data_IF_857588464950
#
_entry.id   IF_857588464950
#
_cell.length_a   1.000
_cell.length_b   1.000
_cell.length_c   1.000
_cell.angle_alpha   90.00
_cell.angle_beta   90.00
_cell.angle_gamma   90.00
#
_symmetry.space_group_name_H-M   'P 1'
#
loop_
_entity.id
_entity.type
_entity.pdbx_description
1 polymer ?
#
# COMPACT_ATOMS: atom_id res chain seq x y z
N UNK A 1 -16.81 5.29 12.77
CA UNK A 1 -16.48 6.53 12.99
C UNK A 1 -14.73 6.86 13.39
N UNK A 2 -14.37 8.17 12.42
CA UNK A 2 -12.86 8.08 12.70
C UNK A 2 -12.84 9.29 12.74
N UNK A 3 -11.20 9.46 13.73
CA UNK A 3 -10.80 10.90 14.47
C UNK A 3 -9.15 10.76 13.35
N UNK A 4 -9.10 12.32 12.52
CA UNK A 4 -8.14 12.61 11.62
C UNK A 4 -7.40 13.64 12.51
N UNK A 5 -6.52 13.75 13.14
CA UNK A 5 -5.38 14.54 13.70
C UNK A 5 -5.16 14.43 12.07
N UNK A 6 -5.49 16.04 11.78
CA UNK A 6 -4.75 16.97 10.79
C UNK A 6 -3.47 17.74 11.19
N UNK A 7 -2.17 17.07 10.98
CA UNK A 7 -1.31 18.51 11.44
C UNK A 7 -0.95 19.31 10.84
N UNK A 8 -1.94 20.57 10.33
CA UNK A 8 -1.39 21.45 9.53
C UNK A 8 -0.90 22.67 10.49
N UNK A 9 0.10 23.00 10.01
CA UNK A 9 1.27 23.94 10.44
C UNK A 9 0.01 25.68 11.42
N UNK A 10 0.05 25.32 12.35
CA UNK A 10 0.10 27.05 13.24
C UNK A 10 1.56 27.74 13.15
N UNK A 11 1.91 27.74 11.99
CA UNK A 11 2.69 29.01 11.94
C UNK A 11 2.54 30.59 12.77
N UNK A 12 2.87 30.59 13.66
CA UNK A 12 3.43 31.29 14.22
C UNK A 12 3.93 31.52 15.63
N UNK A 13 4.26 30.41 16.29
CA UNK A 13 5.08 30.44 18.10
C UNK A 13 6.21 29.66 17.76
N UNK A 14 7.97 30.71 18.64
CA UNK A 14 8.27 29.55 18.88
C UNK A 14 8.36 28.94 20.53
N UNK A 15 8.56 27.90 19.52
CA UNK A 15 8.21 26.03 20.81
C UNK A 15 7.14 25.28 21.51
N UNK A 16 7.18 24.36 21.29
CA UNK A 16 7.29 23.42 21.31
C UNK A 16 6.19 22.56 20.28
N UNK A 17 5.85 22.31 19.10
CA UNK A 17 4.88 22.02 18.20
C UNK A 17 4.76 20.32 18.79
N UNK A 18 5.74 19.58 18.75
CA UNK A 18 5.76 18.16 18.91
C UNK A 18 4.67 17.62 20.51
N UNK A 19 5.02 18.92 21.37
CA UNK A 19 4.17 18.30 22.81
C UNK A 19 2.91 18.87 23.04
N UNK A 20 1.72 19.60 21.85
CA UNK A 20 1.31 20.08 21.83
C UNK A 20 -0.06 18.57 21.02
N UNK A 21 0.66 18.37 19.82
CA UNK A 21 0.00 17.37 19.29
C UNK A 21 -0.53 16.12 19.96
N UNK A 22 1.02 15.47 20.93
CA UNK A 22 0.84 14.47 21.64
C UNK A 22 -0.82 14.61 22.69
N UNK A 23 -0.09 15.93 23.67
CA UNK A 23 -1.37 16.11 24.54
C UNK A 23 -2.87 16.32 23.89
N UNK A 24 -3.36 16.22 22.77
CA UNK A 24 -4.38 16.46 21.88
C UNK A 24 -4.82 15.17 21.62
N UNK A 25 -3.73 14.11 20.76
CA UNK A 25 -3.82 13.14 20.54
C UNK A 25 -4.39 12.10 21.97
N UNK A 26 -3.78 12.54 23.31
CA UNK A 26 -3.76 11.46 24.62
C UNK A 26 -4.94 11.52 24.95
N UNK A 27 -5.24 12.80 24.98
CA UNK A 27 -6.88 13.08 25.67
C UNK A 27 -8.10 12.64 24.28
N UNK A 28 -7.75 12.85 23.48
CA UNK A 28 -8.73 12.23 22.30
C UNK A 28 -8.85 10.54 22.45
N UNK A 29 -8.01 9.92 22.74
CA UNK A 29 -7.93 8.49 23.05
C UNK A 29 -8.49 8.61 24.06
N UNK A 30 -8.06 9.22 25.56
CA UNK A 30 -8.24 8.32 26.45
C UNK A 30 -9.89 8.97 26.75
N UNK A 31 -10.58 9.74 25.94
CA UNK A 31 -12.08 9.97 25.33
C UNK A 31 -12.86 9.16 25.10
N UNK A 32 -11.99 8.84 23.58
CA UNK A 32 -13.14 7.85 23.06
C UNK A 32 -12.65 6.58 22.81
N UNK A 33 -11.23 5.97 23.48
CA UNK A 33 -11.04 5.06 23.56
C UNK A 33 -10.48 4.25 22.31
N UNK A 34 -9.99 3.38 22.26
CA UNK A 34 -10.21 2.21 21.40
C UNK A 34 -10.78 0.91 20.37
N UNK A 35 -11.70 1.25 21.06
CA UNK A 35 -12.84 0.17 20.57
C UNK A 35 -14.02 0.69 19.68
N UNK A 36 -13.78 1.80 19.11
CA UNK A 36 -15.06 2.40 18.09
C UNK A 36 -14.13 3.25 17.44
N UNK A 37 -13.19 3.34 17.50
CA UNK A 37 -12.78 4.75 16.48
C UNK A 37 -11.07 3.93 15.93
N UNK A 38 -10.90 4.41 14.33
CA UNK A 38 -10.27 4.62 13.82
C UNK A 38 -9.03 6.11 13.84
N UNK A 39 -8.04 5.79 14.32
CA UNK A 39 -7.01 6.89 14.88
C UNK A 39 -6.27 7.47 13.51
N UNK A 40 -6.18 8.41 12.69
CA UNK A 40 -5.42 8.50 11.21
C UNK A 40 -4.64 9.67 11.79
N UNK A 41 -3.50 9.94 11.02
CA UNK A 41 -2.69 10.44 11.18
C UNK A 41 -2.35 11.70 9.70
N UNK A 42 -2.20 12.43 9.43
CA UNK A 42 -1.86 13.32 8.03
C UNK A 42 -0.68 14.61 8.02
N UNK A 43 -0.27 14.86 7.18
CA UNK A 43 0.90 15.48 7.32
C UNK A 43 1.25 15.93 5.76
N UNK A 44 1.76 17.06 5.31
CA UNK A 44 1.97 17.36 4.41
C UNK A 44 3.66 18.11 3.56
N UNK A 45 3.86 18.91 4.68
CA UNK A 45 5.21 19.23 4.82
C UNK A 45 6.11 18.78 5.68
N UNK A 46 5.84 18.23 6.60
CA UNK A 46 6.53 17.78 8.01
C UNK A 46 6.07 16.53 8.32
N UNK A 47 7.38 15.62 8.91
CA UNK A 47 7.34 14.49 9.57
C UNK A 47 6.45 14.51 10.87
N UNK A 48 5.20 13.22 10.93
CA UNK A 48 4.78 13.67 12.25
C UNK A 48 5.06 13.33 13.65
N UNK A 49 4.88 13.55 15.13
CA UNK A 49 5.67 12.66 15.79
C UNK A 49 4.61 11.30 15.71
N UNK A 50 6.06 10.44 16.78
CA UNK A 50 5.54 9.02 17.20
C UNK A 50 4.20 9.01 17.90
N UNK A 51 3.16 9.13 17.01
CA UNK A 51 2.10 9.15 18.19
C UNK A 51 1.44 7.16 18.59
N UNK A 52 1.01 7.25 19.53
CA UNK A 52 0.57 5.24 19.89
C UNK A 52 -1.18 5.30 20.01
N UNK A 53 -1.24 4.46 19.26
CA UNK A 53 -2.91 4.12 18.91
C UNK A 53 -2.91 4.57 17.75
N UNK A 54 -2.51 4.63 16.24
CA UNK A 54 -2.49 4.99 15.16
C UNK A 54 -2.74 4.07 14.33
N UNK A 55 -3.56 3.95 13.88
CA UNK A 55 -4.62 2.47 13.03
C UNK A 55 -4.25 3.19 11.58
N UNK A 56 -4.12 4.46 11.03
CA UNK A 56 -3.45 4.67 9.45
C UNK A 56 -2.84 6.01 9.94
N UNK A 57 -2.14 5.94 9.10
CA UNK A 57 -1.00 7.06 8.55
C UNK A 57 -0.47 7.41 7.46
N UNK A 58 -0.66 8.94 6.90
CA UNK A 58 -0.31 9.29 5.52
C UNK A 58 0.15 10.61 5.26
N UNK A 59 1.69 10.49 5.05
CA UNK A 59 2.82 10.91 5.10
C UNK A 59 3.30 11.28 3.94
N UNK A 60 3.02 13.07 3.79
CA UNK A 60 3.82 13.57 2.58
C UNK A 60 5.23 13.33 3.14
N UNK A 61 6.36 12.86 2.51
CA UNK A 61 7.62 13.24 3.16
C UNK A 61 8.80 14.43 2.74
N UNK A 62 9.01 14.92 3.38
CA UNK A 62 10.12 16.34 3.42
C UNK A 62 10.70 15.49 2.61
N UNK A 63 11.43 17.30 1.80
CA UNK A 63 12.81 16.34 0.73
C UNK A 63 13.90 16.14 2.24
N UNK A 64 14.89 15.26 1.51
CA UNK A 64 16.16 14.91 2.06
C UNK A 64 15.75 14.59 3.70
N UNK A 65 14.49 14.25 3.76
CA UNK A 65 14.25 13.17 5.05
C UNK A 65 15.18 11.73 5.01
N UNK A 66 15.39 11.40 6.17
CA UNK A 66 16.61 9.93 6.20
C UNK A 66 15.34 9.13 6.20
N UNK A 67 15.94 7.43 5.87
CA UNK A 67 14.97 6.47 6.22
C UNK A 67 14.79 6.13 7.82
N UNK A 68 15.87 6.58 8.83
CA UNK A 68 15.36 6.55 10.19
C UNK A 68 14.23 7.63 10.73
N UNK A 69 14.82 8.92 9.88
CA UNK A 69 13.77 9.76 10.66
C UNK A 69 12.33 9.45 10.08
N UNK A 70 12.19 8.90 8.97
CA UNK A 70 10.73 8.14 8.27
C UNK A 70 10.26 7.15 9.69
N UNK A 71 11.15 6.26 9.58
CA UNK A 71 11.12 5.32 10.53
C UNK A 71 10.57 5.52 12.39
N UNK A 72 10.65 6.57 12.68
CA UNK A 72 10.82 6.93 14.07
C UNK A 72 9.27 7.50 13.84
N UNK A 73 8.71 7.91 12.95
CA UNK A 73 7.14 8.66 13.09
C UNK A 73 6.64 6.88 13.36
N UNK A 74 6.72 5.76 13.35
CA UNK A 74 6.06 4.59 13.40
C UNK A 74 6.46 4.04 14.24
N UNK A 75 7.30 4.02 14.75
CA UNK A 75 7.76 3.17 16.33
C UNK A 75 6.61 2.87 17.62
N UNK A 76 5.99 3.96 17.62
CA UNK A 76 4.70 3.91 18.89
C UNK A 76 3.63 3.32 18.24
N UNK A 77 3.57 3.10 16.95
CA UNK A 77 2.42 2.26 16.49
C UNK A 77 2.66 1.95 14.85
N UNK A 78 3.44 0.52 15.65
CA UNK A 78 3.82 -0.50 14.73
C UNK A 78 2.61 -1.08 13.92
N UNK A 79 2.87 -2.27 13.11
CA UNK A 79 1.68 -2.85 12.08
C UNK A 79 0.30 -1.94 12.28
N UNK A 80 0.34 -0.51 11.28
CA UNK A 80 -1.07 -0.02 10.86
C UNK A 80 -1.56 -0.64 10.44
N UNK A 81 -3.07 -0.49 10.27
CA UNK A 81 -4.23 -1.25 9.30
C UNK A 81 -3.68 -0.37 7.90
N UNK A 82 -3.36 0.77 7.68
CA UNK A 82 -2.77 1.53 6.46
C UNK A 82 -1.85 2.12 6.76
N UNK A 83 -0.62 2.22 5.43
CA UNK A 83 -0.05 3.71 5.31
C UNK A 83 0.50 3.86 4.07
N UNK A 84 0.31 5.48 4.12
CA UNK A 84 0.56 5.93 2.93
C UNK A 84 1.72 6.81 3.07
N UNK A 85 3.07 6.81 2.61
CA UNK A 85 4.13 6.95 1.74
C UNK A 85 4.04 8.21 0.52
N UNK A 86 3.74 9.25 0.52
CA UNK A 86 4.11 10.27 -0.88
C UNK A 86 5.13 11.00 -0.63
N UNK A 87 5.92 11.66 -2.00
CA UNK A 87 6.64 12.99 -1.89
C UNK A 87 7.94 12.12 -2.20
N UNK A 88 9.55 13.24 -1.91
CA UNK A 88 10.51 12.77 -2.15
C UNK A 88 11.41 11.84 -1.32
N UNK A 89 11.15 10.58 -1.39
CA UNK A 89 11.38 9.51 -0.24
C UNK A 89 12.21 8.78 -1.29
N UNK A 90 13.88 9.49 -1.06
CA UNK A 90 15.02 8.25 -1.59
C UNK A 90 15.62 7.24 -0.53
N UNK A 91 14.84 7.02 0.41
CA UNK A 91 15.57 6.75 1.69
C UNK A 91 15.73 5.12 1.07
N UNK A 92 16.63 4.19 1.95
CA UNK A 92 16.89 2.16 2.14
C UNK A 92 16.10 2.42 3.48
N UNK A 93 14.78 2.01 3.10
CA UNK A 93 14.37 1.53 4.48
C UNK A 93 15.26 0.42 5.53
N UNK A 94 15.23 0.49 6.34
CA UNK A 94 16.20 -0.80 7.32
C UNK A 94 15.46 -2.45 7.12
N UNK A 95 16.27 -3.28 6.99
CA UNK A 95 15.48 -4.60 6.47
C UNK A 95 14.42 -5.03 7.65
N UNK A 96 14.52 -4.84 8.82
CA UNK A 96 13.64 -4.88 9.42
C UNK A 96 12.17 -3.80 9.74
N UNK A 97 12.26 -2.63 9.12
CA UNK A 97 11.32 -1.39 9.04
C UNK A 97 10.04 -1.73 9.40
N UNK A 98 9.61 -1.35 10.86
CA UNK A 98 8.01 -1.57 10.80
C UNK A 98 7.36 -1.12 9.86
N UNK A 99 7.71 -0.43 8.94
CA UNK A 99 6.28 0.09 7.54
C UNK A 99 6.18 -2.08 7.13
N UNK A 100 7.18 -2.35 6.80
CA UNK A 100 6.80 -3.62 5.97
C UNK A 100 5.78 -4.10 6.87
N UNK A 101 5.53 -4.36 7.97
CA UNK A 101 4.14 -4.57 8.50
C UNK A 101 3.27 -4.45 8.57
N UNK A 102 2.67 -3.00 7.85
CA UNK A 102 1.62 -2.78 7.48
C UNK A 102 0.50 -3.30 6.78
N UNK A 103 -0.49 -3.53 7.16
CA UNK A 103 -1.65 -4.42 6.56
C UNK A 103 -2.13 -4.22 5.32
N UNK A 104 -1.99 -2.09 5.08
CA UNK A 104 -1.79 -2.02 3.67
C UNK A 104 -1.09 -0.72 3.47
N UNK A 105 -0.09 -1.19 2.58
CA UNK A 105 1.14 0.09 2.55
C UNK A 105 0.98 0.57 1.01
N UNK A 106 0.82 1.81 0.52
CA UNK A 106 0.81 2.62 -0.26
C UNK A 106 2.44 3.48 -0.63
N UNK A 107 2.64 3.85 -1.57
CA UNK A 107 3.88 4.28 -1.69
C UNK A 107 3.81 4.79 -2.72
N UNK A 108 4.11 6.41 -2.98
CA UNK A 108 3.93 7.58 -3.92
C UNK A 108 5.26 7.47 -4.14
N UNK A 109 6.45 7.82 -4.19
CA UNK A 109 7.63 8.08 -4.31
C UNK A 109 8.62 7.97 -5.90
N UNK A 110 9.43 8.71 -6.63
CA UNK A 110 9.77 8.67 -7.76
C UNK A 110 11.34 7.73 -6.91
N UNK A 111 11.46 6.68 -7.58
CA UNK A 111 12.81 5.91 -7.17
C UNK A 111 13.06 4.72 -7.58
N UNK A 112 13.88 3.39 -7.30
CA UNK A 112 14.46 2.40 -7.62
C UNK A 112 14.60 0.97 -6.41
N UNK A 113 13.43 1.81 -5.28
CA UNK A 113 13.55 1.08 -4.13
C UNK A 113 12.14 0.76 -4.29
N UNK A 114 11.39 0.22 -4.95
CA UNK A 114 9.90 -0.54 -4.82
C UNK A 114 10.86 -2.41 -4.90
N UNK A 115 11.76 -2.60 -5.49
CA UNK A 115 11.95 -4.00 -5.57
C UNK A 115 12.18 -4.39 -4.08
N UNK A 116 13.28 -3.58 -3.15
CA UNK A 116 13.15 -4.05 -1.80
C UNK A 116 12.10 -3.99 -1.04
N UNK A 117 11.38 -2.74 -1.07
CA UNK A 117 10.08 -3.06 -0.26
C UNK A 117 8.61 -3.89 -0.89
N UNK A 118 8.67 -4.49 -1.86
CA UNK A 118 8.11 -5.89 -2.09
C UNK A 118 8.96 -6.53 -1.41
N UNK A 119 9.79 -7.35 -1.74
CA UNK A 119 10.02 -8.34 -1.50
C UNK A 119 10.72 -8.98 0.82
N UNK A 120 10.09 -7.41 1.26
CA UNK A 120 10.29 -7.42 2.89
C UNK A 120 8.59 -7.62 2.91
N UNK A 121 8.09 -6.66 2.15
CA UNK A 121 6.21 -6.62 2.44
C UNK A 121 5.72 -7.42 3.22
N UNK A 122 4.95 -7.97 4.22
CA UNK A 122 4.55 -9.05 5.08
C UNK A 122 2.83 -8.51 5.13
N UNK A 123 2.42 -7.43 4.80
CA UNK A 123 1.04 -7.23 4.75
C UNK A 123 -0.07 -7.79 3.69
N UNK A 124 -1.13 -7.38 3.54
CA UNK A 124 -2.43 -7.95 2.46
C UNK A 124 -2.20 -7.03 1.31
N UNK A 125 -1.97 -5.81 1.48
CA UNK A 125 -2.39 -4.71 0.36
C UNK A 125 -1.11 -3.92 -0.37
N UNK A 126 -0.52 -4.10 -1.22
CA UNK A 126 1.07 -3.18 -1.43
C UNK A 126 0.53 -2.60 -2.70
N UNK A 127 1.18 -1.43 -2.99
CA UNK A 127 1.14 -0.67 -4.06
C UNK A 127 1.77 0.97 -4.44
N UNK A 128 2.47 0.63 -5.55
CA UNK A 128 2.89 1.47 -5.97
C UNK A 128 3.21 2.27 -7.24
N UNK A 129 3.11 3.01 -6.85
CA UNK A 129 3.11 4.70 -8.17
C UNK A 129 4.18 4.96 -8.25
N UNK A 130 4.60 5.44 -9.34
CA UNK A 130 5.87 5.89 -10.03
C UNK A 130 7.39 5.86 -9.52
N UNK A 131 7.07 4.48 -10.02
CA UNK A 131 8.35 3.19 -9.15
C UNK A 131 8.45 2.23 -9.62
N UNK A 132 10.00 2.25 -10.21
CA UNK A 132 10.17 0.99 -11.54
C UNK A 132 10.42 -0.02 -10.69
N UNK A 133 10.50 -1.39 -11.26
CA UNK A 133 11.08 -2.74 -11.16
C UNK A 133 11.89 -3.44 -11.89
N UNK A 134 12.56 -4.41 -11.22
CA UNK A 134 13.40 -5.26 -11.92
C UNK A 134 12.19 -6.41 -12.64
N UNK A 135 12.65 -6.67 -14.11
CA UNK A 135 11.35 -8.02 -14.01
C UNK A 135 11.56 -9.22 -13.20
N UNK A 136 13.02 -9.49 -13.45
CA UNK A 136 13.45 -10.34 -12.11
C UNK A 136 12.70 -10.15 -10.65
N UNK A 137 12.43 -9.39 -10.59
CA UNK A 137 11.62 -9.19 -9.10
C UNK A 137 10.56 -9.40 -8.71
N UNK A 138 9.42 -9.08 -10.31
CA UNK A 138 7.95 -9.74 -10.76
C UNK A 138 8.12 -10.73 -10.81
N UNK A 139 8.97 -11.51 -11.57
CA UNK A 139 9.08 -12.58 -12.10
C UNK A 139 9.48 -13.97 -10.64
N UNK A 140 10.45 -13.28 -9.71
CA UNK A 140 10.56 -13.84 -8.46
C UNK A 140 8.96 -13.61 -7.21
N UNK A 141 8.10 -12.84 -7.42
CA UNK A 141 7.25 -12.62 -6.51
C UNK A 141 6.43 -13.76 -7.54
N UNK A 142 6.03 -13.29 -8.35
CA UNK A 142 4.79 -14.18 -8.83
C UNK A 142 5.12 -16.09 -8.95
N UNK A 143 6.97 -16.69 -8.94
CA UNK A 143 7.02 -17.49 -8.85
C UNK A 143 6.96 -18.59 -7.07
N UNK A 144 7.45 -17.46 -6.31
CA UNK A 144 7.57 -17.65 -4.91
C UNK A 144 5.96 -17.87 -4.28
N UNK A 145 5.31 -17.05 -4.64
CA UNK A 145 3.89 -17.08 -4.52
C UNK A 145 3.21 -18.16 -5.15
N UNK A 146 3.39 -18.45 -5.86
CA UNK A 146 2.53 -19.46 -6.87
C UNK A 146 3.12 -21.04 -6.02
N UNK A 147 4.18 -21.00 -5.67
CA UNK A 147 4.81 -22.21 -4.76
C UNK A 147 4.49 -22.46 -3.31
N UNK A 148 3.93 -21.05 -3.11
CA UNK A 148 3.43 -20.81 -1.24
C UNK A 148 4.91 -20.87 -0.75
N UNK A 149 6.55 -20.07 -1.14
CA UNK A 149 7.17 -19.94 -0.51
C UNK A 149 7.40 -18.29 0.33
N UNK A 150 6.72 -17.45 -0.44
CA UNK A 150 6.62 -16.37 0.38
C UNK A 150 5.49 -15.52 0.13
N UNK A 151 4.99 -14.36 0.72
CA UNK A 151 3.71 -13.63 -0.34
C UNK A 151 2.33 -14.24 0.34
N UNK A 152 2.63 -15.54 1.35
CA UNK A 152 1.38 -15.96 1.79
C UNK A 152 0.10 -15.17 1.85
N UNK A 153 0.44 -13.81 2.63
CA UNK A 153 -0.56 -12.75 3.28
C UNK A 153 -0.68 -11.83 2.06
N UNK A 154 -0.60 -11.72 1.17
CA UNK A 154 -0.63 -10.85 0.07
C UNK A 154 -1.54 -11.10 -0.86
N UNK A 155 -2.76 -10.41 -0.50
CA UNK A 155 -4.17 -10.85 -1.35
C UNK A 155 -4.30 -9.85 -2.33
N UNK A 156 -3.43 -8.35 -3.06
CA UNK A 156 -3.42 -7.98 -3.74
C UNK A 156 -2.17 -6.49 -4.18
N UNK A 157 -1.82 -6.47 -4.93
CA UNK A 157 -0.49 -6.07 -5.10
C UNK A 157 -0.61 -5.35 -6.68
N UNK A 158 -0.07 -3.51 -6.81
CA UNK A 158 -0.44 -2.87 -8.04
C UNK A 158 0.74 -1.77 -7.86
N UNK A 159 1.56 -2.27 -9.48
CA UNK A 159 2.67 -1.76 -9.18
C UNK A 159 1.96 -1.07 -10.94
N UNK A 160 2.58 0.83 -10.81
CA UNK A 160 2.27 1.85 -11.86
C UNK A 160 4.05 2.24 -11.59
N UNK A 161 4.03 1.96 -13.35
CA UNK A 161 5.86 2.50 -13.71
C UNK A 161 5.57 3.67 -14.54
N UNK A 162 4.43 4.32 -14.43
CA UNK A 162 4.15 5.58 -15.32
C UNK A 162 5.58 6.13 -15.98
N UNK A 163 5.97 6.82 -17.40
CA UNK A 163 6.89 7.20 -17.61
C UNK A 163 8.12 6.39 -17.16
N UNK A 164 7.98 5.47 -16.76
CA UNK A 164 9.46 5.16 -16.48
C UNK A 164 9.84 3.37 -16.75
N UNK A 165 8.91 3.00 -17.20
CA UNK A 165 9.34 1.71 -17.44
C UNK A 165 7.80 0.22 -18.07
N UNK A 166 8.02 0.23 -18.97
CA UNK A 166 6.91 -0.98 -19.85
C UNK A 166 7.78 -2.23 -19.25
N UNK A 167 6.85 -3.17 -19.46
CA UNK A 167 6.29 -4.55 -18.89
C UNK A 167 6.29 -5.26 -20.17
N UNK A 168 7.06 -6.08 -20.68
CA UNK A 168 6.62 -7.60 -21.40
C UNK A 168 5.77 -8.59 -21.02
N UNK A 169 4.59 -8.42 -20.81
CA UNK A 169 3.76 -9.74 -19.81
C UNK A 169 4.43 -11.09 -20.54
N UNK A 170 4.75 -11.58 -21.78
CA UNK A 170 4.95 -12.51 -22.48
C UNK A 170 6.13 -13.41 -22.00
N UNK A 171 7.50 -11.96 -21.63
CA UNK A 171 8.77 -11.95 -20.74
C UNK A 171 8.63 -12.50 -19.58
N UNK A 172 7.56 -12.04 -18.74
CA UNK A 172 7.14 -11.72 -17.48
C UNK A 172 6.84 -13.18 -17.07
N UNK A 173 5.89 -13.81 -17.92
CA UNK A 173 5.05 -14.97 -17.70
C UNK A 173 5.74 -16.54 -18.44
N UNK A 174 6.79 -16.66 -19.35
CA UNK A 174 7.26 -17.28 -20.18
C UNK A 174 7.63 -18.43 -19.19
N UNK A 175 8.14 -18.26 -17.92
CA UNK A 175 8.41 -19.65 -17.16
C UNK A 175 7.69 -19.97 -15.95
N UNK A 176 6.20 -19.05 -15.94
CA UNK A 176 5.30 -19.21 -14.74
C UNK A 176 4.28 -19.98 -15.65
N UNK A 177 3.60 -21.26 -14.94
CA UNK A 177 2.06 -22.28 -15.17
C UNK A 177 0.94 -20.74 -15.11
N UNK A 178 1.14 -19.75 -15.65
CA UNK A 178 -0.24 -19.08 -16.27
C UNK A 178 -1.29 -20.18 -16.70
N UNK A 179 -2.49 -19.80 -16.44
CA UNK A 179 -3.32 -20.70 -16.90
C UNK A 179 -4.28 -19.35 -17.71
N UNK A 180 -4.81 -19.67 -18.67
CA UNK A 180 -5.93 -18.61 -19.12
C UNK A 180 -7.65 -19.00 -19.21
N UNK A 181 -8.82 -18.43 -18.76
CA UNK A 181 -9.85 -19.08 -19.13
C UNK A 181 -10.55 -19.73 -19.99
N UNK A 182 -11.19 -20.49 -19.98
CA UNK A 182 -11.30 -21.85 -21.43
C UNK A 182 -11.76 -21.22 -22.13
N UNK A 183 -12.73 -20.09 -22.29
CA UNK A 183 -13.15 -19.77 -23.56
C UNK A 183 -12.48 -18.18 -23.77
N UNK A 184 -12.63 -18.14 -25.05
CA UNK A 184 -11.79 -16.62 -25.19
C UNK A 184 -12.47 -15.53 -24.59
N UNK A 185 -14.25 -15.11 -24.92
CA UNK A 185 -15.09 -14.58 -24.21
C UNK A 185 -14.90 -14.10 -22.70
N UNK A 186 -14.46 -15.69 -21.87
CA UNK A 186 -14.56 -15.18 -20.64
C UNK A 186 -13.99 -13.69 -19.89
N UNK A 187 -13.83 -13.39 -18.93
CA UNK A 187 -12.46 -12.44 -18.33
C UNK A 187 -13.02 -12.17 -16.99
N UNK A 188 -12.32 -12.14 -15.97
CA UNK A 188 -12.46 -12.48 -15.06
C UNK A 188 -12.33 -10.53 -14.36
N UNK A 189 -13.38 -10.25 -13.79
CA UNK A 189 -13.63 -8.74 -13.02
C UNK A 189 -13.18 -8.85 -12.23
N UNK A 190 -12.00 -8.69 -11.50
CA UNK A 190 -11.42 -8.32 -9.70
C UNK A 190 -11.39 -7.03 -9.69
N UNK A 191 -12.65 -6.97 -8.45
CA UNK A 191 -12.47 -5.42 -8.07
C UNK A 191 -12.51 -5.79 -6.10
N UNK A 192 -11.80 -4.74 -6.05
CA UNK A 192 -11.55 -4.35 -4.21
C UNK A 192 -11.64 -2.51 -3.60
N UNK A 193 -11.95 -2.56 -2.31
CA UNK A 193 -11.61 -1.23 -2.51
C UNK A 193 -10.69 -0.86 -1.52
N UNK A 194 -9.73 0.02 -1.70
CA UNK A 194 -8.60 0.07 -0.82
C UNK A 194 -8.96 1.61 -0.23
N UNK A 195 -8.50 1.78 0.85
CA UNK A 195 -8.57 2.94 1.81
C UNK A 195 -7.73 4.08 1.01
N UNK A 196 -8.03 5.32 1.31
CA UNK A 196 -7.43 6.63 0.90
C UNK A 196 -7.57 7.53 1.83
N UNK A 197 -6.52 8.38 1.83
CA UNK A 197 -6.72 9.38 3.01
C UNK A 197 -6.30 10.86 2.22
N UNK A 198 -5.78 10.77 1.40
CA UNK A 198 -5.51 11.89 0.13
C UNK A 198 -5.78 11.57 -1.20
N UNK A 199 -6.32 11.96 -1.62
CA UNK A 199 -6.70 12.46 -3.18
C UNK A 199 -4.91 12.79 -4.00
N UNK A 200 -4.44 11.75 -4.22
CA UNK A 200 -3.09 12.00 -5.62
C UNK A 200 -3.47 13.39 -6.10
N UNK A 201 -2.92 13.82 -6.99
CA UNK A 201 -2.88 14.99 -7.51
C UNK A 201 -3.70 14.59 -9.33
N UNK A 202 -3.48 12.79 -9.04
CA UNK A 202 -4.33 12.16 -10.39
C UNK A 202 -5.65 12.30 -10.09
N UNK A 203 -6.46 12.58 -8.91
CA UNK A 203 -7.30 12.63 -8.45
C UNK A 203 -8.68 13.82 -8.22
N UNK A 204 -7.96 14.82 -8.57
CA UNK A 204 -8.35 16.22 -8.60
C UNK A 204 -9.53 16.21 -9.08
N UNK A 205 -10.55 16.07 -8.65
CA UNK A 205 -12.35 16.06 -8.83
C UNK A 205 -12.83 15.16 -8.50
N UNK A 206 -12.34 13.89 -7.54
CA UNK A 206 -13.28 12.76 -6.69
C UNK A 206 -12.90 13.48 -5.16
N UNK A 207 -14.62 13.94 -5.41
CA UNK A 207 -14.82 14.41 -3.85
C UNK A 207 -14.56 13.05 -2.83
N UNK A 208 -14.54 13.82 -1.21
CA UNK A 208 -13.74 12.69 -0.32
C UNK A 208 -14.08 11.53 -0.22
N UNK A 209 -13.34 10.53 -0.72
CA UNK A 209 -13.66 9.06 -0.85
C UNK A 209 -12.75 8.15 0.20
N UNK A 210 -13.34 8.09 1.07
CA UNK A 210 -12.78 7.13 2.24
C UNK A 210 -12.13 6.17 1.82
N UNK A 211 -12.56 5.44 0.41
CA UNK A 211 -12.14 4.15 -0.63
C UNK A 211 -12.21 4.82 -1.75
N UNK A 212 -11.05 3.74 -2.76
CA UNK A 212 -11.56 3.81 -3.86
C UNK A 212 -11.56 2.44 -4.97
N UNK A 213 -12.42 2.41 -5.58
CA UNK A 213 -12.69 1.11 -6.10
C UNK A 213 -11.61 0.91 -7.05
N UNK A 214 -11.03 -0.18 -6.85
CA UNK A 214 -9.88 -0.46 -7.93
C UNK A 214 -10.16 -1.72 -8.07
N UNK A 215 -9.84 -1.83 -9.61
CA UNK A 215 -10.09 -3.01 -10.51
C UNK A 215 -9.22 -3.43 -11.56
N UNK A 216 -9.29 -4.62 -12.50
CA UNK A 216 -9.03 -4.55 -13.59
C UNK A 216 -9.38 -6.47 -13.75
N UNK A 217 -9.44 -6.34 -15.34
CA UNK A 217 -9.62 -7.58 -16.64
C UNK A 217 -8.48 -8.00 -16.47
N UNK A 218 -8.47 -9.60 -16.38
CA UNK A 218 -7.63 -10.78 -16.62
C UNK A 218 -8.80 -11.62 -17.00
N UNK A 219 -7.73 -12.37 -17.93
CA UNK A 219 -8.05 -13.92 -18.59
C UNK A 219 -7.00 -14.96 -17.95
N UNK A 220 -5.84 -14.04 -17.52
CA UNK A 220 -4.39 -15.04 -16.90
C UNK A 220 -4.96 -15.42 -15.18
N UNK A 221 -4.68 -16.20 -15.04
CA UNK A 221 -4.66 -16.42 -13.59
C UNK A 221 -3.55 -17.60 -13.24
N UNK A 222 -3.35 -17.73 -11.98
CA UNK A 222 -2.65 -17.99 -11.14
C UNK A 222 -3.17 -19.50 -10.15
N UNK A 223 -2.57 -20.59 -10.13
CA UNK A 223 -3.23 -21.54 -8.71
C UNK A 223 -1.91 -21.68 -8.23
N UNK A 224 -1.69 -21.54 -7.02
CA UNK A 224 -1.01 -21.74 -5.73
C UNK A 224 -0.50 -23.11 -5.50
N UNK A 225 -0.07 -23.37 -5.74
CA UNK A 225 0.50 -25.19 -5.85
C UNK A 225 -0.04 -25.93 -4.31
N UNK A 226 0.07 -25.25 -2.99
CA UNK A 226 0.04 -25.95 -1.69
C UNK A 226 -1.59 -25.93 -1.47
N UNK A 227 -2.09 -24.65 -1.73
CA UNK A 227 -3.70 -24.64 -1.04
C UNK A 227 -4.63 -24.63 -2.59
N UNK A 228 -4.43 -24.62 -3.08
CA UNK A 228 -5.17 -23.86 -4.70
C UNK A 228 -5.90 -22.84 -4.76
N UNK A 229 -5.23 -21.49 -3.78
CA UNK A 229 -5.66 -20.34 -4.10
C UNK A 229 -5.46 -19.99 -5.66
N UNK A 230 -6.44 -19.20 -5.77
CA UNK A 230 -6.25 -17.83 -7.16
C UNK A 230 -5.76 -17.00 -7.00
N UNK A 231 -5.15 -16.57 -7.90
CA UNK A 231 -4.84 -15.03 -8.03
C UNK A 231 -4.86 -14.87 -9.71
N UNK A 232 -5.39 -13.62 -10.01
CA UNK A 232 -5.31 -12.92 -11.64
C UNK A 232 -4.42 -12.30 -11.72
N UNK A 233 -3.80 -12.30 -12.70
CA UNK A 233 -2.01 -11.24 -13.00
C UNK A 233 -3.02 -10.47 -14.32
N UNK A 234 -2.80 -9.08 -14.29
CA UNK A 234 -2.80 -8.34 -15.07
C UNK A 234 -1.28 -7.71 -15.17
N UNK A 235 -0.57 -7.66 -16.51
CA UNK A 235 0.19 -6.82 -17.09
C UNK A 235 0.42 -6.01 -18.41
N UNK A 236 0.09 -5.19 -18.23
CA UNK A 236 0.06 -4.14 -19.78
C UNK A 236 0.93 -2.62 -19.59
N UNK A 237 1.68 -2.21 -20.50
CA UNK A 237 2.79 -1.35 -20.44
C UNK A 237 3.33 -1.21 -19.20
N UNK A 238 2.99 0.06 -18.54
CA UNK A 238 3.91 0.34 -16.87
C UNK A 238 2.88 -0.47 -15.68
N UNK A 239 2.02 -0.96 -15.79
CA UNK A 239 0.67 -1.81 -15.33
C UNK A 239 0.76 -3.14 -15.08
N UNK A 240 1.39 -3.61 -13.43
CA UNK A 240 1.26 -5.01 -12.94
C UNK A 240 0.24 -4.85 -11.87
N UNK A 241 -1.14 -5.52 -12.53
CA UNK A 241 -1.82 -6.02 -11.28
C UNK A 241 -1.87 -7.26 -10.98
N UNK A 242 -2.09 -8.20 -9.50
CA UNK A 242 -2.61 -9.44 -9.03
C UNK A 242 -3.07 -8.84 -7.55
N UNK A 243 -4.11 -9.78 -7.99
CA UNK A 243 -5.05 -9.92 -6.76
C UNK A 243 -5.89 -11.02 -6.83
N UNK A 244 -5.98 -12.03 -5.62
CA UNK A 244 -6.47 -12.81 -5.40
C UNK A 244 -8.16 -12.93 -5.34
N UNK A 245 -8.91 -14.66 -5.25
CA UNK A 245 -10.44 -14.18 -6.03
C UNK A 245 -10.94 -15.60 -5.48
N UNK A 246 -12.17 -15.30 -5.37
CA UNK A 246 -13.11 -16.64 -4.36
C UNK A 246 -14.03 -17.12 -5.53
N UNK A 247 -14.14 -17.44 -6.40
CA UNK A 247 -15.13 -17.86 -7.47
C UNK A 247 -15.47 -16.92 -8.61
N UNK A 248 -16.09 -17.25 -10.00
CA UNK A 248 -15.83 -16.32 -10.97
C UNK A 248 -15.95 -14.54 -10.43
N UNK A 249 -15.62 -14.16 -9.31
CA UNK A 249 -15.87 -13.27 -9.00
C UNK A 249 -15.52 -12.64 -7.74
N UNK A 250 -14.67 -11.74 -7.39
CA UNK A 250 -14.06 -11.71 -6.32
C UNK A 250 -14.74 -9.89 -6.24
N UNK A 251 -15.68 -10.08 -5.18
CA UNK A 251 -16.24 -8.93 -4.26
C UNK A 251 -15.29 -9.35 -2.99
N UNK A 252 -14.41 -8.58 -2.63
CA UNK A 252 -13.93 -8.76 -1.44
C UNK A 252 -14.21 -7.32 -0.52
N UNK A 253 -15.05 -7.92 -0.02
CA UNK A 253 -15.80 -6.62 0.70
C UNK A 253 -14.71 -6.38 1.83
N UNK A 254 -14.81 -4.95 2.34
CA UNK A 254 -13.84 -5.03 3.64
C UNK A 254 -14.64 -4.99 4.56
N UNK A 255 -13.64 -5.84 5.54
CA UNK A 255 -13.92 -6.21 6.88
C UNK A 255 -14.07 -4.88 7.15
N UNK A 256 -14.94 -3.38 6.80
CA UNK A 256 -15.06 -3.00 8.61
C UNK A 256 -15.82 -3.28 9.73
N UNK A 257 -14.90 -4.11 10.52
CA UNK A 257 -15.22 -4.30 11.90
C UNK A 257 -14.13 -2.93 12.84
#
# INVERSE_FOLDING_TARGET
MGITVAIENLKNEPTPGTSRVHGIHDYLYQFFGSSSIDYEIKTENELPPSLKNINKSCIKVPENTTAEELEACFTASPNQDYIEIDGHFNGILSTNSVIYGAKHLRVIFRGDHGDEILLRFKGNRLQFHLTKFHDSTICQFLKEWKSNQEFQNLKSLVINSYDYKNYDAAELLKDIDVRQLDKAEDILHINWRMSISFPSAMMVGCFPLKSFPSSFESRDYLIRDDDGEKASVFIEDDDVRFALWKGNSSVMKTIDR
#
